data_IF_794197549260
#
_entry.id   IF_794197549260
#
_cell.length_a   1.000
_cell.length_b   1.000
_cell.length_c   1.000
_cell.angle_alpha   90.00
_cell.angle_beta   90.00
_cell.angle_gamma   90.00
#
_symmetry.space_group_name_H-M   'P 1'
#
loop_
_entity.id
_entity.type
_entity.pdbx_description
1 polymer ?
#
# COMPACT_ATOMS: atom_id res chain seq x y z
N UNK A 1 -9.63 8.45 22.88
CA UNK A 1 -11.32 8.96 22.58
C UNK A 1 -11.69 8.86 20.93
N UNK A 2 -12.61 8.21 21.04
CA UNK A 2 -13.16 8.14 20.07
C UNK A 2 -14.17 9.50 19.49
N UNK A 3 -13.29 9.60 17.91
CA UNK A 3 -13.93 10.69 17.10
C UNK A 3 -14.61 10.36 16.30
N UNK A 4 -15.58 9.38 15.76
CA UNK A 4 -16.37 9.60 14.76
C UNK A 4 -17.25 10.31 15.03
N UNK A 5 -17.90 11.35 13.91
CA UNK A 5 -19.00 11.99 13.86
C UNK A 5 -20.52 11.58 14.09
N UNK A 6 -20.61 10.66 13.53
CA UNK A 6 -21.80 9.93 13.93
C UNK A 6 -21.90 9.27 15.34
N UNK A 7 -20.66 9.03 15.96
CA UNK A 7 -20.85 8.54 17.29
C UNK A 7 -21.00 9.29 18.55
N UNK A 8 -20.26 10.46 17.78
CA UNK A 8 -20.42 11.65 18.33
C UNK A 8 -21.68 12.74 18.74
N UNK A 9 -22.53 12.57 17.70
CA UNK A 9 -23.82 12.45 17.87
C UNK A 9 -24.97 11.75 17.96
N UNK A 10 -24.91 10.83 18.40
CA UNK A 10 -25.86 9.33 18.94
C UNK A 10 -25.92 9.78 20.71
N UNK A 11 -27.14 8.85 21.06
CA UNK A 11 -27.39 9.27 22.43
C UNK A 11 -26.59 7.78 22.70
N UNK A 12 -26.44 8.07 24.14
CA UNK A 12 -25.75 6.95 24.60
C UNK A 12 -25.88 5.42 24.94
N UNK A 13 -27.43 4.91 24.65
CA UNK A 13 -28.21 3.89 24.17
C UNK A 13 -28.11 3.25 22.80
N UNK A 14 -27.59 4.22 21.53
CA UNK A 14 -27.78 3.71 20.05
C UNK A 14 -26.21 4.01 19.79
N UNK A 15 -25.31 4.86 20.75
CA UNK A 15 -23.91 4.25 20.31
C UNK A 15 -23.54 2.90 19.97
N UNK A 16 -24.12 1.62 20.90
CA UNK A 16 -23.88 0.10 20.31
C UNK A 16 -24.28 -0.46 19.26
N UNK A 17 -25.79 0.38 18.31
CA UNK A 17 -26.30 0.61 17.49
C UNK A 17 -25.55 0.71 16.24
N UNK A 18 -24.89 2.38 16.13
CA UNK A 18 -24.26 2.95 15.98
C UNK A 18 -22.99 2.09 14.78
N UNK A 19 -22.42 1.46 16.20
CA UNK A 19 -21.26 0.37 15.96
C UNK A 19 -21.28 -1.05 15.40
N UNK A 20 -22.56 -1.33 15.46
CA UNK A 20 -22.98 -2.44 15.00
C UNK A 20 -23.38 -2.49 13.31
N UNK A 21 -24.13 -1.27 13.24
CA UNK A 21 -23.84 -0.40 11.82
C UNK A 21 -22.87 -0.22 10.98
N UNK A 22 -21.92 0.62 11.38
CA UNK A 22 -20.70 1.06 10.91
C UNK A 22 -19.70 -0.42 10.84
N UNK A 23 -19.69 -1.69 11.62
CA UNK A 23 -19.04 -2.65 11.65
C UNK A 23 -19.59 -3.44 10.48
N UNK A 24 -21.17 -3.16 10.14
CA UNK A 24 -21.91 -4.18 9.20
C UNK A 24 -21.52 -3.90 7.98
N UNK A 25 -21.02 -2.29 7.84
CA UNK A 25 -21.12 -1.52 6.57
C UNK A 25 -19.30 -1.82 5.91
N UNK A 26 -18.19 -1.97 6.93
CA UNK A 26 -17.46 -2.10 7.19
C UNK A 26 -17.54 -3.51 6.61
N UNK A 27 -18.09 -4.72 6.71
CA UNK A 27 -18.23 -6.68 6.91
C UNK A 27 -18.79 -6.41 5.16
N UNK A 28 -19.88 -5.55 4.97
CA UNK A 28 -20.18 -5.89 3.51
C UNK A 28 -19.32 -4.86 2.57
N UNK A 29 -18.56 -3.90 2.91
CA UNK A 29 -17.57 -3.56 2.06
C UNK A 29 -16.52 -4.38 2.08
N UNK A 30 -15.65 -5.52 3.05
CA UNK A 30 -14.74 -6.48 2.80
C UNK A 30 -15.84 -7.44 1.74
N UNK A 31 -16.59 -8.09 2.08
CA UNK A 31 -17.58 -8.54 1.43
C UNK A 31 -17.86 -8.65 -0.01
N UNK A 32 -18.41 -6.90 0.02
CA UNK A 32 -18.40 -6.88 -1.25
C UNK A 32 -17.13 -6.72 -2.61
N UNK A 33 -16.05 -6.60 -1.61
CA UNK A 33 -14.67 -6.88 -2.64
C UNK A 33 -13.69 -8.28 -2.22
N UNK A 34 -14.81 -9.15 -1.30
CA UNK A 34 -13.91 -10.27 -1.58
C UNK A 34 -14.21 -11.05 -2.59
N UNK A 35 -14.86 -10.62 -4.19
CA UNK A 35 -14.70 -11.24 -5.14
C UNK A 35 -13.66 -10.34 -6.33
N UNK A 36 -13.46 -9.20 -6.07
CA UNK A 36 -12.38 -7.81 -6.54
C UNK A 36 -11.77 -7.21 -5.53
N UNK A 37 -10.87 -7.95 -4.49
CA UNK A 37 -10.26 -7.99 -4.06
C UNK A 37 -8.47 -7.75 -4.03
N UNK A 38 -8.24 -6.81 -5.13
CA UNK A 38 -7.13 -5.97 -5.41
C UNK A 38 -7.33 -4.73 -5.39
N UNK A 39 -5.71 -3.86 -4.57
CA UNK A 39 -5.95 -2.13 -4.70
C UNK A 39 -4.78 -2.08 -5.47
N UNK A 40 -4.73 -1.00 -6.79
CA UNK A 40 -3.78 -0.71 -7.17
C UNK A 40 -3.12 0.47 -6.61
N UNK A 41 -2.19 0.61 -6.30
CA UNK A 41 -1.47 2.18 -5.25
C UNK A 41 -0.25 2.70 -6.70
N UNK A 42 -0.75 3.54 -7.19
CA UNK A 42 0.65 4.45 -7.77
C UNK A 42 1.16 5.63 -6.85
N UNK A 43 2.53 5.48 -6.53
CA UNK A 43 3.29 5.64 -5.74
C UNK A 43 4.41 7.08 -6.40
N UNK A 44 4.40 8.06 -6.10
CA UNK A 44 5.16 9.05 -6.89
C UNK A 44 6.69 8.94 -6.65
N UNK A 45 6.93 8.11 -5.05
CA UNK A 45 8.73 8.43 -4.91
C UNK A 45 8.50 7.20 -4.39
N UNK A 46 9.01 5.82 -4.86
CA UNK A 46 8.87 4.85 -4.81
C UNK A 46 10.40 4.40 -3.26
N UNK A 47 11.53 5.67 -3.12
CA UNK A 47 12.00 5.37 -2.50
C UNK A 47 13.27 4.46 -2.43
N UNK A 48 13.27 4.43 -3.70
CA UNK A 48 14.39 3.18 -4.29
C UNK A 48 16.05 3.31 -3.88
N UNK A 49 16.16 2.65 -3.15
CA UNK A 49 17.69 2.84 -2.42
C UNK A 49 18.81 2.59 -4.19
N UNK A 50 20.21 2.87 -3.56
CA UNK A 50 21.12 2.41 -4.43
C UNK A 50 21.21 0.97 -4.75
N UNK A 51 22.08 -0.15 -5.32
CA UNK A 51 21.79 -1.10 -5.40
C UNK A 51 23.19 -1.64 -4.16
N UNK A 52 22.74 -2.91 -3.98
CA UNK A 52 23.54 -3.36 -2.75
C UNK A 52 24.09 -4.58 -3.17
N UNK A 53 25.55 -4.38 -3.58
CA UNK A 53 25.99 -5.70 -4.20
C UNK A 53 26.18 -6.77 -3.65
N UNK A 54 26.38 -6.38 -1.97
CA UNK A 54 26.51 -7.15 -0.97
C UNK A 54 25.42 -8.54 -0.94
N UNK A 55 24.19 -8.52 -1.10
CA UNK A 55 22.83 -8.98 -0.78
C UNK A 55 22.08 -9.15 -2.39
N UNK A 56 22.60 -8.39 -3.52
CA UNK A 56 22.20 -8.80 -4.84
C UNK A 56 21.06 -7.70 -4.71
N UNK A 57 20.69 -7.02 -4.59
CA UNK A 57 19.06 -6.24 -4.53
C UNK A 57 19.17 -4.96 -4.15
N UNK A 58 18.10 -3.97 -4.55
CA UNK A 58 17.55 -3.19 -4.27
C UNK A 58 16.60 -2.65 -3.21
N UNK A 59 16.22 -1.76 -2.32
CA UNK A 59 15.57 -1.85 -1.85
C UNK A 59 14.49 -0.91 -1.94
N UNK A 60 13.29 -0.66 -2.11
CA UNK A 60 11.60 -0.30 -2.19
C UNK A 60 11.57 0.47 -0.82
N UNK A 61 11.60 1.85 -0.35
CA UNK A 61 11.32 1.93 0.96
C UNK A 61 9.95 2.27 0.59
N UNK A 62 9.32 2.65 -0.19
CA UNK A 62 7.55 2.89 0.09
C UNK A 62 7.04 1.22 0.30
N UNK A 63 7.56 0.07 0.07
CA UNK A 63 6.95 -0.62 0.64
C UNK A 63 7.42 -1.26 1.76
N UNK A 64 7.84 -0.60 3.01
CA UNK A 64 8.74 -1.09 3.75
C UNK A 64 7.69 -1.70 5.03
N UNK A 65 7.76 -2.39 5.88
CA UNK A 65 6.99 -3.00 7.18
C UNK A 65 5.91 -1.79 7.89
N UNK A 66 7.21 -0.54 7.89
CA UNK A 66 6.39 0.72 8.84
C UNK A 66 5.40 1.31 7.56
N UNK A 67 5.24 0.79 6.06
CA UNK A 67 4.65 2.02 5.24
C UNK A 67 3.32 1.83 6.07
N UNK A 68 2.66 3.24 5.32
CA UNK A 68 0.85 3.50 5.61
C UNK A 68 0.75 3.88 4.67
N UNK A 69 -0.45 3.35 3.93
CA UNK A 69 -0.85 4.49 2.85
C UNK A 69 -2.28 4.90 3.18
N UNK A 70 -2.51 5.88 3.08
CA UNK A 70 -3.82 6.63 3.49
C UNK A 70 -4.75 6.60 1.90
N UNK A 71 -5.41 6.10 2.26
CA UNK A 71 -6.41 5.70 0.77
C UNK A 71 -8.24 5.86 1.68
N UNK A 72 -8.54 6.80 0.39
CA UNK A 72 -9.95 7.71 0.40
C UNK A 72 -10.59 6.91 -0.15
N UNK A 73 -12.01 6.11 0.73
CA UNK A 73 -12.61 5.59 0.36
C UNK A 73 -14.14 6.51 0.55
N UNK A 74 -15.22 6.74 -0.35
CA UNK A 74 -16.21 6.96 0.49
C UNK A 74 -16.61 7.68 1.73
N UNK A 75 -15.69 8.79 1.43
CA UNK A 75 -15.30 10.07 2.48
C UNK A 75 -15.14 9.49 3.85
N UNK A 76 -14.11 8.25 3.65
CA UNK A 76 -13.79 7.31 5.13
C UNK A 76 -11.97 7.51 4.67
N UNK A 77 -11.13 8.15 5.49
CA UNK A 77 -9.63 7.89 5.09
C UNK A 77 -9.26 6.13 6.02
N UNK A 78 -9.20 5.24 5.18
CA UNK A 78 -8.54 4.00 5.78
C UNK A 78 -7.18 3.93 5.66
N UNK A 79 -6.12 3.13 6.36
CA UNK A 79 -5.25 3.14 6.62
C UNK A 79 -4.49 2.12 5.63
N UNK A 80 -4.06 1.47 4.93
CA UNK A 80 -3.31 0.58 4.49
C UNK A 80 -1.94 -0.22 4.61
N UNK A 81 -2.21 -0.88 5.61
CA UNK A 81 -0.59 -1.76 6.14
C UNK A 81 -0.28 -2.75 4.95
N UNK A 82 0.94 -3.58 4.98
CA UNK A 82 1.63 -4.35 4.23
C UNK A 82 1.45 -5.48 5.29
N UNK A 83 1.17 -6.76 5.27
CA UNK A 83 1.49 -8.16 5.66
C UNK A 83 3.07 -8.63 5.34
N UNK A 84 3.04 -8.69 4.06
CA UNK A 84 4.50 -9.00 3.24
C UNK A 84 5.27 -7.74 3.24
N UNK A 85 5.66 -7.01 3.88
CA UNK A 85 6.52 -5.30 3.51
C UNK A 85 7.71 -5.85 3.67
N UNK A 86 8.26 -6.49 4.48
CA UNK A 86 9.86 -7.21 4.58
C UNK A 86 9.98 -8.06 3.63
N UNK A 87 8.92 -8.54 2.89
CA UNK A 87 9.80 -9.64 1.47
C UNK A 87 9.19 -8.62 0.08
N UNK A 88 8.34 -7.89 0.04
CA UNK A 88 7.74 -7.13 -0.79
C UNK A 88 8.99 -5.72 -1.24
N UNK A 89 9.92 -5.53 0.06
CA UNK A 89 10.28 -4.05 -0.34
C UNK A 89 11.70 -4.30 -0.66
N UNK A 90 11.62 -5.57 -0.97
CA UNK A 90 13.40 -6.41 -1.73
C UNK A 90 12.81 -6.67 -3.05
N UNK A 91 13.77 -5.97 -3.77
CA UNK A 91 14.00 -6.10 -5.14
C UNK A 91 15.73 -7.15 -5.86
N UNK A 92 15.39 -8.30 -5.58
CA UNK A 92 16.99 -9.01 -6.05
C UNK A 92 17.11 -8.45 -7.48
N UNK A 93 18.38 -8.50 -8.26
CA UNK A 93 18.81 -7.75 -9.55
C UNK A 93 20.32 -8.21 -9.27
N UNK A 94 20.44 -8.77 -10.45
CA UNK A 94 22.09 -8.69 -10.55
C UNK A 94 22.48 -7.47 -10.68
N UNK A 95 24.25 -7.73 -10.98
CA UNK A 95 24.49 -6.47 -11.04
C UNK A 95 24.68 -5.56 -12.38
N UNK A 96 24.28 -6.78 -13.60
CA UNK A 96 24.00 -6.05 -14.79
C UNK A 96 23.05 -5.17 -14.76
N UNK A 97 21.68 -5.91 -14.22
CA UNK A 97 20.48 -5.44 -14.53
C UNK A 97 20.47 -4.20 -13.43
N UNK A 98 20.96 -4.03 -12.77
CA UNK A 98 21.75 -3.05 -11.78
C UNK A 98 22.42 -1.81 -12.03
N UNK A 99 23.09 -1.97 -13.39
CA UNK A 99 23.62 -1.18 -14.42
C UNK A 99 22.71 -0.77 -15.09
N UNK A 100 22.09 -1.44 -16.03
CA UNK A 100 20.71 -0.92 -16.88
C UNK A 100 19.99 -0.14 -16.08
N UNK A 101 19.23 -0.31 -15.17
CA UNK A 101 18.64 0.20 -13.87
C UNK A 101 19.04 2.07 -13.68
N UNK A 102 20.15 2.11 -13.03
CA UNK A 102 21.30 3.46 -13.09
C UNK A 102 21.15 4.31 -14.32
N UNK A 103 21.60 3.26 -15.60
CA UNK A 103 21.54 3.98 -16.81
C UNK A 103 19.78 4.92 -17.35
N UNK A 104 18.72 3.97 -16.97
CA UNK A 104 17.79 3.83 -17.17
C UNK A 104 17.23 5.55 -16.65
N UNK A 105 17.73 5.35 -14.96
CA UNK A 105 17.67 6.48 -13.81
C UNK A 105 18.12 7.57 -14.02
N UNK A 106 19.40 7.69 -14.44
CA UNK A 106 20.05 8.79 -14.72
C UNK A 106 20.73 9.35 -13.59
N UNK A 107 21.36 10.41 -13.14
CA UNK A 107 21.99 11.14 -12.09
C UNK A 107 20.94 12.06 -11.49
N UNK A 108 20.01 11.98 -11.46
CA UNK A 108 18.73 12.81 -10.21
C UNK A 108 17.88 11.36 -10.41
N UNK A 109 17.20 10.38 -11.10
CA UNK A 109 16.47 9.73 -11.02
C UNK A 109 15.86 9.17 -10.03
N UNK A 110 14.70 9.71 -9.98
CA UNK A 110 13.84 8.76 -8.63
C UNK A 110 12.80 7.33 -9.14
N UNK A 111 12.14 6.86 -9.41
CA UNK A 111 11.28 6.05 -9.56
C UNK A 111 10.00 5.84 -8.81
N UNK A 112 8.89 6.06 -9.79
CA UNK A 112 7.57 5.88 -9.61
C UNK A 112 7.22 4.17 -9.45
N UNK A 113 6.63 3.59 -8.42
CA UNK A 113 6.10 2.41 -8.13
C UNK A 113 4.35 2.56 -8.35
N UNK A 114 3.75 1.52 -9.29
CA UNK A 114 2.45 0.44 -8.91
C UNK A 114 2.71 -0.12 -8.66
N UNK A 115 1.95 -0.29 -7.46
CA UNK A 115 1.68 -1.91 -6.40
C UNK A 115 0.60 -2.44 -6.78
N UNK A 116 0.09 -3.71 -7.13
CA UNK A 116 -0.95 -4.61 -6.46
C UNK A 116 -0.60 -4.86 -5.12
N UNK A 117 -1.99 -4.53 -4.92
CA UNK A 117 -2.10 -5.03 -3.02
C UNK A 117 -3.88 -6.09 -3.27
N UNK A 118 -3.42 -7.06 -2.51
CA UNK A 118 -4.92 -7.70 -2.20
C UNK A 118 -5.27 -7.82 -0.67
N UNK A 119 -5.92 -7.21 -0.47
CA UNK A 119 -6.62 -7.21 0.82
C UNK A 119 -6.53 -8.49 1.16
N UNK A 120 -6.16 -8.48 2.38
CA UNK A 120 -6.08 -9.86 3.29
C UNK A 120 -6.87 -9.90 4.49
N UNK A 121 -7.32 -8.72 5.01
CA UNK A 121 -7.90 -8.30 6.47
C UNK A 121 -8.80 -6.72 6.31
N UNK A 122 -9.57 -6.52 7.40
CA UNK A 122 -9.87 -5.37 7.77
C UNK A 122 -10.30 -5.14 9.41
N UNK A 123 -9.61 -4.04 9.27
CA UNK A 123 -10.33 -3.77 11.22
C UNK A 123 -11.06 -2.20 11.44
N UNK A 124 -11.81 -2.30 11.65
CA UNK A 124 -13.00 -0.95 11.83
C UNK A 124 -12.06 0.15 13.09
N UNK A 125 -12.32 1.18 12.61
CA UNK A 125 -11.03 2.45 13.71
C UNK A 125 -12.27 3.64 13.44
N UNK A 126 -11.92 4.58 14.31
CA UNK A 126 -12.70 6.27 14.86
C UNK A 126 -12.49 6.89 13.18
N UNK A 127 -11.34 6.67 12.32
CA UNK A 127 -11.38 7.09 11.35
C UNK A 127 -11.58 6.54 9.62
N UNK A 128 -12.03 5.39 9.78
CA UNK A 128 -11.94 4.73 8.30
C UNK A 128 -11.45 3.08 8.45
N UNK A 129 -10.73 3.15 9.62
CA UNK A 129 -9.96 1.82 10.24
C UNK A 129 -8.72 1.61 9.15
N UNK A 130 -8.66 0.56 9.41
CA UNK A 130 -6.91 -0.06 8.59
C UNK A 130 -7.61 -1.34 8.20
N UNK A 131 -7.00 -1.20 6.91
CA UNK A 131 -6.90 -2.94 5.90
C UNK A 131 -5.62 -3.30 5.95
N UNK A 132 -5.26 -4.43 6.09
CA UNK A 132 -4.34 -5.61 5.85
C UNK A 132 -4.14 -5.71 4.60
N UNK A 133 -3.61 -5.58 3.82
CA UNK A 133 -3.21 -6.09 2.41
C UNK A 133 -1.56 -7.19 2.18
N UNK A 134 -2.11 -7.72 1.30
CA UNK A 134 -0.11 -8.67 1.07
C UNK A 134 -0.16 -8.06 -0.51
N UNK A 135 1.28 -7.01 -0.61
CA UNK A 135 1.57 -7.11 -2.18
C UNK A 135 1.87 -8.40 -2.76
N UNK A 136 1.54 -7.97 -4.02
CA UNK A 136 1.00 -9.36 -5.04
C UNK A 136 1.87 -8.95 -6.30
N UNK A 137 2.18 -7.95 -6.59
CA UNK A 137 3.25 -7.55 -7.73
C UNK A 137 3.43 -5.98 -7.79
N UNK A 138 4.04 -5.79 -8.48
CA UNK A 138 4.56 -4.10 -8.60
C UNK A 138 5.59 -4.08 -10.16
N UNK A 139 4.79 -2.82 -10.60
CA UNK A 139 5.55 -1.89 -11.32
C UNK A 139 6.47 -0.96 -11.35
N UNK A 140 8.21 -0.93 -11.31
CA UNK A 140 8.49 0.31 -11.11
C UNK A 140 8.95 1.18 -12.44
N UNK A 141 9.38 2.27 -12.88
CA UNK A 141 9.13 2.94 -13.80
C UNK A 141 10.45 4.07 -13.40
N UNK A 142 10.98 4.93 -14.39
CA UNK A 142 12.08 6.15 -14.25
C UNK A 142 10.99 7.45 -14.00
N UNK A 143 11.00 7.93 -13.49
CA UNK A 143 10.22 9.30 -12.94
C UNK A 143 10.35 10.23 -14.08
N UNK A 144 11.67 10.54 -14.84
CA UNK A 144 12.22 11.31 -15.93
C UNK A 144 11.79 10.83 -16.70
N UNK A 145 12.12 9.24 -17.15
CA UNK A 145 11.63 9.24 -18.94
C UNK A 145 10.23 7.90 -18.88
N UNK A 146 9.99 7.84 -17.67
CA UNK A 146 8.77 7.03 -17.95
C UNK A 146 9.22 5.58 -18.13
N UNK A 147 10.38 4.95 -18.36
CA UNK A 147 10.85 4.23 -19.16
C UNK A 147 10.57 3.17 -17.52
N UNK A 148 10.29 1.42 -18.19
CA UNK A 148 9.84 0.77 -17.32
C UNK A 148 11.42 -0.41 -16.63
N UNK A 149 11.55 0.21 -15.17
CA UNK A 149 12.97 -0.37 -14.82
C UNK A 149 12.83 -1.85 -14.52
N UNK A 150 11.59 -2.44 -13.89
CA UNK A 150 11.18 -3.72 -13.72
C UNK A 150 9.37 -3.59 -13.95
N UNK A 151 8.80 -5.19 -13.76
CA UNK A 151 7.74 -5.68 -13.33
C UNK A 151 8.05 -7.17 -12.48
N UNK A 152 7.73 -6.86 -11.16
CA UNK A 152 7.49 -8.45 -10.38
C UNK A 152 6.36 -8.62 -10.01
N UNK A 153 6.65 -9.73 -9.73
CA UNK A 153 5.36 -10.92 -8.92
C UNK A 153 6.30 -11.44 -7.62
N UNK A 154 5.39 -10.83 -6.44
CA UNK A 154 5.87 -11.66 -5.15
C UNK A 154 5.27 -12.79 -4.79
#
# INVERSE_FOLDING_TARGET
MESDPRLSGATAPDKASVRATIRAELLSAAEAVREVGSIRLSIHDAGLSAYDPTYGEFTIRALSPSSTFPFEAFTQKITVKLDNGSTAQMWKATPEEARVVRDKLGNYGGATLDVELVVTGAVPGPRGGTLTARAVGYELRAKGSGATLVRARL
#
